data_IF_944812773186
#
_entry.id   IF_944812773186
#
_cell.length_a   1.000
_cell.length_b   1.000
_cell.length_c   1.000
_cell.angle_alpha   90.00
_cell.angle_beta   90.00
_cell.angle_gamma   90.00
#
_symmetry.space_group_name_H-M   'P 1'
#
loop_
_entity.id
_entity.type
_entity.pdbx_description
1 polymer ?
#
# COMPACT_ATOMS: atom_id res chain seq x y z
N UNK A 1 21.50 -70.00 -76.53
CA UNK A 1 22.27 -69.63 -75.19
C UNK A 1 21.78 -68.00 -75.02
N UNK A 2 20.80 -67.07 -75.95
CA UNK A 2 20.85 -65.57 -75.88
C UNK A 2 19.86 -64.99 -75.04
N UNK A 3 19.09 -66.10 -74.84
CA UNK A 3 17.58 -65.38 -74.26
C UNK A 3 17.85 -65.25 -72.50
N UNK A 4 18.52 -65.32 -72.03
CA UNK A 4 18.80 -65.96 -70.68
C UNK A 4 19.87 -64.73 -70.31
N UNK A 5 21.10 -63.98 -71.67
CA UNK A 5 21.72 -63.42 -70.93
C UNK A 5 20.78 -61.90 -70.84
N UNK A 6 20.23 -61.39 -71.90
CA UNK A 6 18.82 -60.33 -72.24
C UNK A 6 18.29 -60.09 -71.16
N UNK A 7 17.59 -61.12 -70.63
CA UNK A 7 17.02 -61.43 -68.85
C UNK A 7 17.71 -60.96 -68.09
N UNK A 8 18.57 -61.31 -67.77
CA UNK A 8 19.66 -60.53 -67.29
C UNK A 8 20.45 -59.10 -67.21
N UNK A 9 20.78 -58.78 -68.66
CA UNK A 9 20.89 -57.37 -68.64
C UNK A 9 19.60 -57.03 -68.63
N UNK A 10 18.49 -57.32 -68.86
CA UNK A 10 17.44 -56.12 -68.80
C UNK A 10 17.06 -55.72 -67.25
N UNK A 11 17.11 -56.95 -66.34
CA UNK A 11 16.93 -57.06 -64.65
C UNK A 11 18.18 -55.88 -64.39
N UNK A 12 19.44 -55.84 -65.01
CA UNK A 12 20.68 -55.45 -64.19
C UNK A 12 20.51 -53.60 -64.30
N UNK A 13 20.22 -53.37 -65.91
CA UNK A 13 19.12 -52.28 -66.13
C UNK A 13 18.19 -51.65 -65.77
N UNK A 14 17.22 -52.68 -65.42
CA UNK A 14 16.13 -52.00 -64.34
C UNK A 14 16.45 -51.90 -63.41
N UNK A 15 17.59 -52.27 -62.25
CA UNK A 15 18.16 -52.39 -60.95
C UNK A 15 18.85 -51.09 -60.95
N UNK A 16 19.18 -50.75 -62.08
CA UNK A 16 20.13 -49.32 -61.96
C UNK A 16 19.21 -48.32 -61.82
N UNK A 17 18.32 -48.16 -63.09
CA UNK A 17 16.94 -46.97 -62.90
C UNK A 17 16.42 -47.29 -61.81
N UNK A 18 15.93 -48.67 -61.60
CA UNK A 18 15.25 -48.27 -59.95
C UNK A 18 15.80 -47.74 -59.06
N UNK A 19 16.97 -47.72 -58.72
CA UNK A 19 18.28 -47.27 -57.55
C UNK A 19 18.58 -45.88 -57.66
N UNK A 20 18.58 -45.42 -58.96
CA UNK A 20 18.99 -44.00 -59.08
C UNK A 20 17.73 -43.07 -58.78
N UNK A 21 16.56 -43.60 -59.27
CA UNK A 21 15.05 -43.20 -58.98
C UNK A 21 14.79 -43.39 -58.07
N UNK A 22 14.91 -43.93 -56.50
CA UNK A 22 14.74 -44.40 -55.28
C UNK A 22 15.52 -43.36 -54.88
N UNK A 23 16.93 -43.17 -55.11
CA UNK A 23 18.03 -42.44 -54.40
C UNK A 23 17.14 -41.02 -54.17
N UNK A 24 17.07 -40.55 -55.59
CA UNK A 24 16.75 -39.49 -55.84
C UNK A 24 15.35 -38.77 -54.68
N UNK A 25 14.65 -39.78 -54.97
CA UNK A 25 13.21 -39.63 -54.23
C UNK A 25 13.54 -39.57 -52.46
N UNK A 26 14.26 -40.36 -52.10
CA UNK A 26 14.92 -40.24 -50.70
C UNK A 26 15.92 -39.19 -50.72
N UNK A 27 16.66 -38.57 -51.31
CA UNK A 27 17.44 -37.69 -51.06
C UNK A 27 16.12 -36.08 -51.15
N UNK A 28 15.22 -35.83 -51.78
CA UNK A 28 14.69 -35.30 -51.52
C UNK A 28 13.69 -34.56 -50.41
N UNK A 29 13.71 -35.56 -49.85
CA UNK A 29 12.52 -35.86 -48.87
C UNK A 29 13.09 -35.88 -47.32
N UNK A 30 14.57 -36.34 -47.61
CA UNK A 30 15.27 -35.94 -46.44
C UNK A 30 16.04 -34.67 -46.05
N UNK A 31 16.48 -34.31 -47.28
CA UNK A 31 16.57 -33.05 -47.23
C UNK A 31 15.40 -31.88 -47.21
N UNK A 32 14.20 -32.03 -47.63
CA UNK A 32 12.94 -31.48 -47.05
C UNK A 32 12.96 -30.88 -45.85
N UNK A 33 13.01 -32.25 -44.57
CA UNK A 33 12.92 -32.47 -43.57
C UNK A 33 13.83 -32.09 -42.69
N UNK A 34 15.54 -32.16 -43.05
CA UNK A 34 15.91 -31.42 -42.37
C UNK A 34 16.08 -30.01 -42.85
N UNK A 35 16.30 -29.79 -43.62
CA UNK A 35 15.55 -27.91 -44.21
C UNK A 35 14.86 -27.26 -43.00
N UNK A 36 13.69 -27.88 -43.22
CA UNK A 36 12.19 -27.45 -42.38
C UNK A 36 12.73 -27.39 -41.00
N UNK A 37 12.87 -28.33 -40.03
CA UNK A 37 13.74 -28.36 -38.71
C UNK A 37 14.57 -27.35 -38.40
N UNK A 38 15.74 -27.21 -39.77
CA UNK A 38 17.08 -26.05 -39.33
C UNK A 38 16.15 -24.60 -38.91
N UNK A 39 15.10 -24.22 -40.56
CA UNK A 39 14.68 -22.98 -40.10
C UNK A 39 13.79 -22.82 -39.16
N UNK A 40 13.25 -23.93 -39.32
CA UNK A 40 11.60 -23.60 -37.88
C UNK A 40 12.48 -23.39 -36.45
N UNK A 41 13.65 -23.84 -36.34
CA UNK A 41 14.61 -23.60 -35.08
C UNK A 41 15.51 -21.80 -35.37
N UNK A 42 15.90 -21.93 -36.44
CA UNK A 42 16.42 -20.31 -37.06
C UNK A 42 15.30 -19.51 -36.08
N UNK A 43 14.49 -19.40 -37.08
CA UNK A 43 13.42 -18.74 -37.04
C UNK A 43 12.26 -18.48 -35.45
N UNK A 44 12.46 -19.40 -34.47
CA UNK A 44 12.59 -19.34 -33.01
C UNK A 44 13.31 -18.88 -32.27
N UNK A 45 15.02 -18.53 -32.89
CA UNK A 45 15.90 -18.57 -32.06
C UNK A 45 15.48 -16.97 -32.73
N UNK A 46 15.92 -16.37 -33.64
CA UNK A 46 15.41 -15.16 -34.26
C UNK A 46 14.06 -14.65 -33.72
N UNK A 47 13.06 -14.88 -33.56
CA UNK A 47 11.80 -14.12 -32.97
C UNK A 47 12.12 -13.86 -31.57
N UNK A 48 13.05 -14.95 -30.73
CA UNK A 48 13.07 -14.69 -29.64
C UNK A 48 14.44 -13.67 -29.15
N UNK A 49 15.58 -13.50 -30.07
CA UNK A 49 16.49 -12.42 -30.08
C UNK A 49 15.57 -11.16 -30.31
N UNK A 50 14.53 -10.54 -31.16
CA UNK A 50 14.03 -9.70 -31.77
C UNK A 50 12.91 -8.80 -29.98
N UNK A 51 12.56 -10.43 -29.92
CA UNK A 51 11.73 -10.23 -28.51
C UNK A 51 12.75 -9.67 -27.26
N UNK A 52 14.03 -10.24 -27.34
CA UNK A 52 14.80 -9.67 -26.02
C UNK A 52 15.42 -7.91 -26.30
N UNK A 53 15.38 -8.00 -27.72
CA UNK A 53 16.44 -6.60 -28.11
C UNK A 53 15.25 -5.64 -27.82
N UNK A 54 14.00 -5.99 -28.35
CA UNK A 54 12.78 -5.01 -28.21
C UNK A 54 12.73 -4.76 -26.74
N UNK A 55 12.64 -5.88 -25.66
CA UNK A 55 12.31 -5.60 -24.03
C UNK A 55 13.13 -4.61 -23.84
N UNK A 56 14.84 -5.21 -24.00
CA UNK A 56 16.29 -4.32 -23.69
C UNK A 56 15.63 -2.47 -24.16
N UNK A 57 15.52 -2.56 -25.39
CA UNK A 57 15.21 -0.94 -25.64
C UNK A 57 14.27 -0.78 -24.91
N UNK A 58 12.96 -1.17 -24.30
CA UNK A 58 12.08 -0.62 -24.05
C UNK A 58 12.92 -0.11 -22.26
N UNK A 59 13.29 -1.33 -21.80
CA UNK A 59 13.96 -1.08 -20.34
C UNK A 59 14.55 0.06 -20.36
N UNK A 60 15.74 0.72 -21.40
CA UNK A 60 17.00 1.52 -21.49
C UNK A 60 15.56 3.00 -21.91
N UNK A 61 14.42 3.03 -22.55
CA UNK A 61 13.66 3.99 -22.79
C UNK A 61 12.81 4.67 -21.32
N UNK A 62 12.54 3.43 -20.76
CA UNK A 62 12.18 3.91 -19.58
C UNK A 62 13.09 4.90 -18.44
N UNK A 63 14.05 3.72 -18.68
CA UNK A 63 15.22 4.37 -17.37
C UNK A 63 15.46 5.54 -18.13
N UNK A 64 15.67 6.25 -19.03
CA UNK A 64 15.95 7.20 -19.25
C UNK A 64 15.50 8.46 -19.29
N UNK A 65 13.80 8.17 -19.68
CA UNK A 65 12.37 8.88 -19.43
C UNK A 65 12.27 8.57 -17.74
N UNK A 66 12.90 8.06 -16.59
CA UNK A 66 12.75 8.38 -15.29
C UNK A 66 13.89 9.49 -14.94
N UNK A 67 15.45 9.25 -15.35
CA UNK A 67 16.08 10.21 -15.04
C UNK A 67 16.00 11.70 -15.46
N UNK A 68 15.74 11.94 -16.55
CA UNK A 68 14.74 12.67 -16.83
C UNK A 68 13.89 14.00 -16.31
N UNK A 69 12.81 12.77 -15.88
CA UNK A 69 12.08 13.44 -14.62
C UNK A 69 12.90 13.88 -13.47
N UNK A 70 13.52 12.82 -12.86
CA UNK A 70 14.11 13.00 -11.78
C UNK A 70 14.85 14.37 -12.15
N UNK A 71 15.95 14.80 -13.36
CA UNK A 71 16.69 15.60 -12.87
C UNK A 71 15.55 16.84 -13.77
N UNK A 72 14.49 17.44 -13.98
CA UNK A 72 13.49 18.40 -14.33
C UNK A 72 13.03 18.92 -12.74
N UNK A 73 12.31 17.80 -12.16
CA UNK A 73 11.99 17.91 -10.74
C UNK A 73 13.22 18.51 -9.85
N UNK A 74 14.71 18.05 -10.01
CA UNK A 74 15.36 18.86 -9.29
C UNK A 74 15.77 20.15 -9.73
N UNK A 75 15.48 21.10 -10.89
CA UNK A 75 15.61 21.80 -11.15
C UNK A 75 14.42 22.83 -10.74
N UNK A 76 13.20 22.06 -10.67
CA UNK A 76 11.92 23.30 -10.54
C UNK A 76 12.15 22.95 -9.05
N UNK A 77 12.89 22.44 -8.21
CA UNK A 77 13.03 22.16 -7.00
C UNK A 77 13.71 23.79 -6.55
N UNK A 78 14.86 23.58 -6.96
CA UNK A 78 16.10 24.90 -6.94
C UNK A 78 15.49 25.80 -7.39
N UNK A 79 14.69 25.80 -8.53
CA UNK A 79 13.75 27.06 -8.50
C UNK A 79 13.01 28.27 -7.55
N UNK A 80 11.99 26.98 -6.90
CA UNK A 80 11.02 27.05 -5.64
C UNK A 80 12.13 27.70 -4.78
N UNK A 81 13.19 26.99 -4.38
CA UNK A 81 13.77 27.53 -2.82
C UNK A 81 14.63 29.24 -3.56
N UNK A 82 15.44 29.28 -5.02
CA UNK A 82 15.48 30.26 -4.96
C UNK A 82 14.17 31.55 -4.73
N UNK A 83 12.97 31.26 -5.51
CA UNK A 83 11.94 32.31 -5.18
C UNK A 83 11.82 32.48 -3.26
N UNK A 84 12.07 31.55 -2.92
CA UNK A 84 11.52 31.79 -1.22
C UNK A 84 12.52 32.62 -0.71
N UNK A 85 13.83 32.21 -0.80
CA UNK A 85 15.26 33.22 -0.52
C UNK A 85 15.13 34.23 -0.97
N UNK A 86 15.19 34.31 -2.18
CA UNK A 86 14.75 36.26 -2.97
C UNK A 86 13.53 37.00 -2.56
N UNK A 87 12.72 35.88 -2.20
CA UNK A 87 11.19 36.93 -1.48
C UNK A 87 11.47 37.37 -0.25
N UNK A 88 12.37 36.45 0.51
CA UNK A 88 12.77 36.99 1.92
C UNK A 88 11.17 36.19 3.06
N UNK A 89 10.73 35.01 2.04
CA UNK A 89 10.05 33.74 3.18
C UNK A 89 10.86 33.06 3.96
N UNK A 90 11.88 32.98 4.14
CA UNK A 90 12.93 32.19 5.20
C UNK A 90 12.97 32.73 6.06
N UNK A 91 12.15 33.97 6.96
CA UNK A 91 12.07 34.31 8.07
C UNK A 91 11.23 34.24 9.05
N UNK A 92 9.84 33.45 8.87
CA UNK A 92 9.90 32.87 9.64
C UNK A 92 9.44 32.34 11.03
N UNK A 93 10.91 32.22 10.92
CA UNK A 93 11.65 30.90 12.24
C UNK A 93 12.50 32.04 13.28
N UNK A 94 12.55 33.45 12.62
CA UNK A 94 13.76 33.98 13.21
C UNK A 94 13.23 34.76 14.35
N UNK A 95 12.13 34.62 15.24
CA UNK A 95 11.53 35.17 16.07
C UNK A 95 10.53 34.71 16.51
N UNK A 96 10.18 33.45 16.11
CA UNK A 96 9.91 32.24 17.62
C UNK A 96 11.22 31.77 18.32
N UNK A 97 10.90 32.37 19.63
CA UNK A 97 11.80 32.16 20.84
C UNK A 97 11.61 30.53 20.74
N UNK A 98 12.90 29.65 20.05
CA UNK A 98 12.44 28.04 20.70
C UNK A 98 12.01 27.95 21.77
N UNK A 99 10.53 28.06 22.68
CA UNK A 99 10.49 26.94 23.46
C UNK A 99 10.94 25.58 22.89
N UNK A 100 11.81 24.96 23.45
CA UNK A 100 11.79 23.60 23.17
C UNK A 100 10.47 23.16 22.99
N UNK A 101 10.32 22.33 21.97
CA UNK A 101 8.76 22.12 21.70
C UNK A 101 8.48 21.04 22.28
N UNK A 102 7.94 20.38 23.74
CA UNK A 102 8.12 19.02 24.41
C UNK A 102 8.06 18.04 23.22
N UNK A 103 8.52 17.08 23.53
CA UNK A 103 8.53 15.86 22.38
C UNK A 103 6.81 16.01 22.29
N UNK A 104 7.06 15.38 21.22
CA UNK A 104 5.35 15.41 20.38
C UNK A 104 4.37 14.46 21.23
N UNK A 105 3.56 14.85 22.19
CA UNK A 105 2.72 13.98 23.04
C UNK A 105 1.19 14.20 22.29
N UNK A 106 1.17 12.72 22.13
CA UNK A 106 -0.18 12.49 21.47
C UNK A 106 -1.43 12.59 22.21
N UNK A 107 -1.44 13.72 22.17
CA UNK A 107 -3.00 14.41 23.51
C UNK A 107 -4.11 13.91 22.82
N UNK A 108 -5.36 13.78 23.64
CA UNK A 108 -6.49 13.11 23.36
C UNK A 108 -7.44 14.20 22.43
N UNK A 109 -7.87 13.69 21.98
CA UNK A 109 -8.50 14.82 20.71
C UNK A 109 -10.13 14.06 20.67
N UNK A 110 -11.22 15.27 20.18
CA UNK A 110 -12.47 14.78 20.04
C UNK A 110 -12.43 14.22 18.52
N UNK A 111 -13.54 13.02 18.73
CA UNK A 111 -13.44 12.81 17.54
C UNK A 111 -15.40 12.51 16.90
N UNK A 112 -15.89 12.18 16.11
CA UNK A 112 -17.05 11.90 15.32
C UNK A 112 -17.69 10.71 16.00
N UNK A 113 -19.06 10.42 16.23
CA UNK A 113 -19.61 9.05 16.78
C UNK A 113 -19.61 8.17 15.83
N UNK A 114 -19.35 8.30 14.35
CA UNK A 114 -19.10 7.19 13.71
C UNK A 114 -17.43 6.74 13.47
N UNK A 115 -16.37 7.44 14.47
CA UNK A 115 -15.59 6.99 14.41
C UNK A 115 -14.97 6.41 15.41
N UNK A 116 -16.30 6.25 16.34
CA UNK A 116 -15.89 5.77 17.58
C UNK A 116 -16.25 4.06 18.02
N UNK A 117 -14.83 3.47 18.20
CA UNK A 117 -14.98 2.58 18.42
C UNK A 117 -14.73 1.72 16.62
N UNK A 118 -14.11 2.38 16.01
CA UNK A 118 -13.94 2.19 14.80
C UNK A 118 -12.45 1.24 14.84
N UNK A 119 -11.71 1.36 15.77
CA UNK A 119 -10.40 0.47 16.07
C UNK A 119 -10.65 -0.51 17.33
N UNK A 120 -10.93 -1.73 16.17
CA UNK A 120 -11.00 -3.23 17.56
C UNK A 120 -10.34 -3.22 18.66
N UNK A 121 -8.76 -2.91 18.33
CA UNK A 121 -7.78 -2.81 19.70
C UNK A 121 -8.00 -1.46 20.87
N UNK A 122 -8.98 -0.95 20.33
CA UNK A 122 -9.38 0.11 21.39
C UNK A 122 -10.36 0.09 22.61
N UNK A 123 -10.07 0.37 23.33
CA UNK A 123 -11.07 0.08 24.62
C UNK A 123 -12.22 0.97 24.37
N UNK A 124 -13.50 0.67 24.86
CA UNK A 124 -14.48 1.65 24.99
C UNK A 124 -14.76 1.66 26.41
N UNK A 125 -14.80 3.44 26.60
CA UNK A 125 -15.12 3.63 28.35
C UNK A 125 -16.39 4.65 27.75
N UNK A 126 -17.50 4.51 28.98
CA UNK A 126 -18.25 5.69 28.94
C UNK A 126 -18.06 6.32 30.10
N UNK A 127 -17.96 7.29 30.47
CA UNK A 127 -18.06 8.68 31.77
C UNK A 127 -19.27 9.11 31.28
N UNK A 128 -19.01 10.10 32.29
CA UNK A 128 -20.08 10.64 33.44
C UNK A 128 -19.54 12.07 33.85
N UNK A 129 -20.19 13.31 32.76
CA UNK A 129 -19.32 14.42 33.78
C UNK A 129 -20.58 15.70 33.75
N UNK A 130 -20.45 15.92 35.11
CA UNK A 130 -21.19 16.35 36.13
C UNK A 130 -20.90 18.03 35.90
N UNK A 131 -22.67 18.44 36.24
CA UNK A 131 -22.81 19.88 36.32
C UNK A 131 -21.79 20.65 37.43
N UNK A 132 -21.65 20.36 38.23
CA UNK A 132 -20.16 20.83 39.56
C UNK A 132 -18.73 20.32 38.46
N UNK A 133 -18.57 19.82 37.62
CA UNK A 133 -17.62 19.65 36.47
C UNK A 133 -16.72 18.60 37.10
N UNK A 134 -17.57 17.61 37.71
CA UNK A 134 -16.95 16.35 38.32
C UNK A 134 -17.02 14.95 37.11
N UNK A 135 -16.10 14.81 36.65
CA UNK A 135 -15.56 13.58 35.70
C UNK A 135 -15.96 12.01 36.27
N UNK A 136 -16.35 11.09 36.17
CA UNK A 136 -16.47 9.65 36.72
C UNK A 136 -16.59 8.86 35.54
N UNK A 137 -15.73 7.56 35.85
CA UNK A 137 -16.05 6.47 35.58
C UNK A 137 -17.84 5.70 35.63
N UNK A 138 -17.86 4.56 34.86
CA UNK A 138 -19.18 4.04 35.23
C UNK A 138 -19.32 3.23 36.58
N UNK A 139 -18.59 3.13 37.57
CA UNK A 139 -18.50 2.93 38.99
C UNK A 139 -18.64 4.02 39.33
N UNK A 140 -19.08 5.60 39.18
CA UNK A 140 -18.99 6.73 40.03
C UNK A 140 -17.55 7.17 40.61
N UNK A 141 -16.01 6.26 40.57
CA UNK A 141 -15.26 6.55 40.73
C UNK A 141 -14.83 8.28 40.12
N UNK A 142 -14.37 9.03 40.72
CA UNK A 142 -14.00 10.11 40.48
C UNK A 142 -12.23 10.00 39.12
N UNK A 143 -12.62 10.59 37.88
CA UNK A 143 -11.26 10.74 37.20
C UNK A 143 -10.22 11.48 37.45
N UNK A 144 -9.02 10.97 37.82
CA UNK A 144 -8.10 11.60 39.05
C UNK A 144 -7.30 12.54 37.69
N UNK A 145 -6.65 12.30 37.02
CA UNK A 145 -5.70 12.84 35.58
C UNK A 145 -6.85 12.93 34.56
N UNK A 146 -7.57 14.15 34.49
CA UNK A 146 -9.10 14.01 32.96
C UNK A 146 -8.04 14.54 31.91
N UNK A 147 -7.08 15.55 31.70
CA UNK A 147 -6.24 16.07 30.81
C UNK A 147 -5.09 15.11 30.35
N UNK A 148 -4.93 14.16 31.11
CA UNK A 148 -4.17 13.02 30.55
C UNK A 148 -5.20 11.90 29.78
N UNK A 149 -6.43 11.77 30.02
CA UNK A 149 -7.35 10.48 29.73
C UNK A 149 -8.34 11.42 28.16
N UNK A 150 -8.85 12.65 28.90
CA UNK A 150 -9.86 12.80 28.29
C UNK A 150 -9.40 14.35 27.25
N UNK A 151 -8.76 15.02 27.81
CA UNK A 151 -8.05 16.42 27.79
C UNK A 151 -9.07 17.13 28.34
N UNK A 152 -8.55 18.27 29.23
CA UNK A 152 -9.85 19.23 29.77
C UNK A 152 -10.80 20.04 28.79
N UNK A 153 -9.92 20.47 27.39
CA UNK A 153 -10.50 21.09 26.15
C UNK A 153 -12.37 20.29 25.67
N UNK A 154 -11.84 19.10 25.44
CA UNK A 154 -12.79 17.99 24.93
C UNK A 154 -14.12 18.33 25.49
N UNK A 155 -13.72 18.44 26.66
CA UNK A 155 -15.10 18.55 27.90
C UNK A 155 -16.08 20.09 27.60
N UNK A 156 -15.32 20.74 26.46
CA UNK A 156 -16.24 22.32 26.14
C UNK A 156 -17.04 22.18 24.50
N UNK A 157 -17.16 20.75 23.89
CA UNK A 157 -17.51 20.50 22.84
C UNK A 157 -18.88 19.67 23.18
N UNK A 158 -19.39 19.81 23.84
CA UNK A 158 -20.79 19.62 23.89
C UNK A 158 -21.57 19.90 23.50
N UNK A 159 -22.61 19.46 22.38
CA UNK A 159 -23.25 20.25 21.43
C UNK A 159 -22.77 20.36 19.59
N UNK A 160 -21.44 19.83 19.55
CA UNK A 160 -20.75 19.81 18.29
C UNK A 160 -20.92 18.99 17.75
N UNK A 161 -21.16 17.54 17.98
CA UNK A 161 -22.29 16.50 17.03
C UNK A 161 -23.41 16.10 18.24
N UNK A 162 -23.73 15.54 19.22
CA UNK A 162 -24.45 15.67 20.05
C UNK A 162 -24.38 16.74 20.95
N UNK A 163 -26.09 16.39 22.17
CA UNK A 163 -26.13 17.90 22.56
C UNK A 163 -25.90 17.62 23.97
N UNK A 164 -25.45 16.28 24.30
CA UNK A 164 -25.64 15.36 26.06
C UNK A 164 -24.32 14.45 26.14
N UNK A 165 -23.41 14.23 24.39
CA UNK A 165 -22.40 13.50 24.15
C UNK A 165 -20.86 14.03 23.62
N UNK A 166 -20.05 13.49 23.83
CA UNK A 166 -18.79 14.30 23.45
C UNK A 166 -18.01 12.55 23.05
N UNK A 167 -17.22 12.44 22.24
CA UNK A 167 -16.22 11.22 22.21
C UNK A 167 -15.23 11.54 21.71
N UNK A 168 -14.09 11.06 22.69
CA UNK A 168 -12.50 11.82 22.79
C UNK A 168 -11.94 10.39 22.41
N UNK A 169 -10.90 10.04 21.27
CA UNK A 169 -9.74 9.19 21.18
C UNK A 169 -8.58 9.41 22.21
N UNK A 170 -8.01 8.98 22.63
CA UNK A 170 -6.64 8.70 23.40
C UNK A 170 -6.22 7.78 22.94
N UNK A 171 -4.61 7.73 21.63
CA UNK A 171 -4.38 7.06 20.92
C UNK A 171 -3.12 6.12 21.78
N UNK A 172 -2.21 7.29 22.99
CA UNK A 172 -1.76 6.66 24.20
C UNK A 172 -2.11 5.51 24.67
N UNK A 173 -3.14 6.01 25.33
CA UNK A 173 -4.04 4.69 25.99
C UNK A 173 -4.48 3.65 25.47
N UNK A 174 -5.28 3.69 23.97
CA UNK A 174 -5.62 3.03 22.88
C UNK A 174 -7.14 2.75 23.44
N UNK A 175 -7.84 3.98 23.85
CA UNK A 175 -9.48 4.17 24.23
C UNK A 175 -9.96 4.44 23.50
N UNK A 176 -11.17 4.54 23.40
CA UNK A 176 -11.97 5.76 23.01
C UNK A 176 -12.68 5.50 24.02
N UNK A 177 -13.54 6.99 24.34
CA UNK A 177 -14.18 7.76 25.59
C UNK A 177 -15.22 8.14 25.42
N UNK A 178 -16.63 7.82 25.68
CA UNK A 178 -18.04 8.34 25.43
C UNK A 178 -17.98 9.42 26.69
N UNK A 179 -18.35 10.46 26.61
CA UNK A 179 -18.55 11.36 27.81
C UNK A 179 -19.86 11.50 28.11
N UNK A 180 -20.86 11.83 28.58
CA UNK A 180 -22.37 11.55 28.18
C UNK A 180 -22.78 12.82 29.31
N UNK A 181 -23.06 14.28 29.87
CA UNK A 181 -23.41 15.34 30.82
C UNK A 181 -24.38 14.98 31.15
N UNK A 182 -24.13 14.86 32.27
CA UNK A 182 -25.10 15.10 33.50
C UNK A 182 -25.89 16.51 33.97
N UNK A 183 -26.88 16.78 33.97
CA UNK A 183 -26.92 18.04 34.18
C UNK A 183 -27.06 18.04 36.23
N UNK A 184 -27.29 16.84 36.88
CA UNK A 184 -27.02 16.57 38.19
C UNK A 184 -25.59 17.33 38.81
N UNK A 185 -25.41 17.52 40.11
CA UNK A 185 -24.59 17.77 40.99
C UNK A 185 -23.82 16.32 41.09
N UNK A 186 -22.40 15.72 41.43
CA UNK A 186 -21.82 14.62 41.80
C UNK A 186 -22.35 14.41 43.00
N UNK A 187 -22.48 15.51 43.84
CA UNK A 187 -22.19 15.43 44.86
C UNK A 187 -23.65 15.16 45.54
N UNK A 188 -24.85 15.31 44.58
CA UNK A 188 -26.09 15.17 45.08
C UNK A 188 -26.44 13.75 44.78
N UNK A 189 -25.87 13.05 43.97
CA UNK A 189 -25.56 11.75 43.76
C UNK A 189 -25.51 11.13 44.33
N UNK A 190 -24.06 11.43 44.72
CA UNK A 190 -22.78 9.89 45.60
C UNK A 190 -24.05 10.11 46.99
N UNK A 191 -24.50 11.37 47.58
CA UNK A 191 -25.48 11.41 48.78
C UNK A 191 -26.66 10.09 48.54
N UNK A 192 -26.83 10.05 47.90
CA UNK A 192 -28.37 8.90 47.49
C UNK A 192 -27.82 7.65 47.16
N UNK A 193 -26.84 7.19 46.72
CA UNK A 193 -25.90 6.46 46.33
C UNK A 193 -25.84 5.27 48.08
N UNK A 194 -26.31 4.05 47.70
CA UNK A 194 -25.84 3.32 48.85
C UNK A 194 -24.41 2.76 48.50
N UNK A 195 -24.07 2.62 50.39
CA UNK A 195 -22.47 2.37 50.37
C UNK A 195 -22.12 1.30 49.42
N UNK A 196 -21.16 1.14 49.14
CA UNK A 196 -20.36 0.55 48.13
C UNK A 196 -19.59 -0.94 48.88
N UNK A 197 -19.66 -1.62 49.15
CA UNK A 197 -19.00 -3.08 49.96
C UNK A 197 -17.86 -2.98 49.62
N UNK A 198 -16.54 -2.34 49.86
CA UNK A 198 -14.78 -2.48 49.36
C UNK A 198 -14.50 -3.80 48.93
N UNK A 199 -14.97 -4.52 48.00
CA UNK A 199 -14.32 -6.30 47.83
C UNK A 199 -12.72 -5.95 47.88
N UNK A 200 -11.98 -6.59 49.11
CA UNK A 200 -10.46 -6.85 49.22
C UNK A 200 -9.92 -7.75 48.95
#
# INVERSE_FOLDING_TARGET
MNSKRWVLLAFIAGAGIGSVCTWQLLKRKYEQIAQEEIDSVKAAYAARENVEKAGKSLLEGLQDGLKKNEAQENEDLKKYKSIIQKEGYTNYSRNVEEKKGDPFVEKPYVISPEEFGEFEEYEKISLTYYADQVLTDENNEEVDDVEEIVGEESLTHFGEYEDDSVFVRNDRLKCDYEILLDQRNYSDVTKTMPHRVEER
#
